data_IF_316817850595
#
_entry.id   IF_316817850595
#
_cell.length_a   1.000
_cell.length_b   1.000
_cell.length_c   1.000
_cell.angle_alpha   90.00
_cell.angle_beta   90.00
_cell.angle_gamma   90.00
#
_symmetry.space_group_name_H-M   'P 1'
#
loop_
_entity.id
_entity.type
_entity.pdbx_description
1 polymer ?
#
# COMPACT_ATOMS: atom_id res chain seq x y z
N UNK A 1 -9.86 12.08 -2.12
CA UNK A 1 -8.80 12.80 -2.99
C UNK A 1 -10.06 13.23 -4.18
N UNK A 2 -10.61 12.01 -4.91
CA UNK A 2 -11.51 12.67 -5.73
C UNK A 2 -12.25 13.71 -5.47
N UNK A 3 -13.05 13.31 -4.20
CA UNK A 3 -14.20 14.61 -3.96
C UNK A 3 -13.52 16.19 -3.70
N UNK A 4 -12.28 16.24 -3.48
CA UNK A 4 -11.35 17.36 -3.46
C UNK A 4 -11.26 17.61 -4.98
N UNK A 5 -10.84 16.67 -5.82
CA UNK A 5 -10.51 17.06 -7.38
C UNK A 5 -11.84 17.19 -8.33
N UNK A 6 -13.05 16.83 -7.88
CA UNK A 6 -14.05 16.76 -8.49
C UNK A 6 -15.02 18.55 -8.75
N UNK A 7 -14.59 19.21 -6.97
CA UNK A 7 -15.41 20.06 -6.47
C UNK A 7 -13.92 21.30 -5.61
N UNK A 8 -12.71 21.46 -6.48
CA UNK A 8 -11.52 22.42 -6.39
C UNK A 8 -12.27 24.07 -5.96
N UNK A 9 -11.87 24.24 -4.60
CA UNK A 9 -12.09 25.63 -4.16
C UNK A 9 -11.77 26.53 -4.86
N UNK A 10 -10.51 26.49 -5.89
CA UNK A 10 -9.81 27.53 -7.09
C UNK A 10 -10.17 26.86 -8.39
N UNK A 11 -11.30 26.68 -9.11
CA UNK A 11 -11.26 26.35 -10.31
C UNK A 11 -10.64 26.22 -11.55
N UNK A 12 -9.55 27.86 -11.06
CA UNK A 12 -8.62 27.86 -12.11
C UNK A 12 -7.35 27.16 -12.32
N UNK A 13 -7.39 26.86 -10.72
CA UNK A 13 -6.16 26.40 -10.27
C UNK A 13 -6.15 24.85 -9.29
N UNK A 14 -6.92 23.80 -9.99
CA UNK A 14 -7.30 22.77 -9.04
C UNK A 14 -5.63 22.13 -8.65
N UNK A 15 -6.30 21.72 -7.40
CA UNK A 15 -5.84 21.26 -6.42
C UNK A 15 -5.34 19.40 -7.39
N UNK A 16 -4.29 19.64 -7.34
CA UNK A 16 -3.47 18.19 -8.02
C UNK A 16 -3.04 17.06 -6.62
N UNK A 17 -2.83 15.75 -7.05
CA UNK A 17 -2.96 15.41 -6.05
C UNK A 17 -1.61 13.75 -6.51
N UNK A 18 -0.19 13.30 -5.71
CA UNK A 18 0.95 13.01 -6.09
C UNK A 18 0.84 11.66 -5.02
N UNK A 19 0.62 10.54 -5.45
CA UNK A 19 0.39 9.48 -4.32
C UNK A 19 1.85 8.53 -4.33
N UNK A 20 2.06 8.23 -3.20
CA UNK A 20 2.91 7.07 -3.17
C UNK A 20 2.58 6.32 -2.04
N UNK A 21 2.73 5.18 -2.44
CA UNK A 21 2.40 3.63 -1.45
C UNK A 21 3.69 3.66 -1.03
N UNK A 22 4.43 3.89 0.71
CA UNK A 22 5.83 3.29 0.64
C UNK A 22 5.47 2.27 1.50
N UNK A 23 6.75 1.36 0.69
CA UNK A 23 6.72 -0.04 1.60
C UNK A 23 7.30 0.07 3.00
N UNK A 24 6.20 -1.04 4.04
CA UNK A 24 6.20 -0.71 5.37
C UNK A 24 6.46 -2.61 5.82
N UNK A 25 7.29 -3.50 6.49
CA UNK A 25 7.47 -4.83 7.01
C UNK A 25 6.95 -4.53 8.26
N UNK A 26 5.51 -5.34 8.35
CA UNK A 26 5.07 -6.08 9.89
C UNK A 26 5.99 -6.93 9.97
N UNK A 27 6.72 -7.84 9.62
CA UNK A 27 7.92 -8.93 9.92
C UNK A 27 9.25 -9.19 9.18
N UNK A 28 9.49 -7.83 9.29
CA UNK A 28 11.04 -7.55 8.80
C UNK A 28 12.08 -8.73 9.03
N UNK A 29 11.35 -9.53 10.11
CA UNK A 29 12.77 -10.51 10.05
C UNK A 29 12.08 -11.16 9.57
N UNK A 30 11.38 -11.80 8.50
CA UNK A 30 10.52 -13.17 7.84
C UNK A 30 11.78 -13.29 6.82
N UNK A 31 12.53 -14.71 6.88
CA UNK A 31 13.23 -14.97 5.38
C UNK A 31 12.41 -14.10 4.22
N UNK A 32 13.22 -14.08 3.21
CA UNK A 32 12.89 -13.65 1.67
C UNK A 32 12.73 -14.93 0.42
N UNK A 33 13.28 -16.54 1.59
CA UNK A 33 13.12 -16.85 0.28
C UNK A 33 11.84 -17.65 -0.11
N UNK A 34 11.12 -18.32 -1.00
CA UNK A 34 10.03 -18.74 -1.50
C UNK A 34 9.27 -19.20 -0.65
N UNK A 35 10.21 -20.24 -0.71
CA UNK A 35 9.97 -21.61 -0.13
C UNK A 35 9.37 -21.35 1.74
N UNK A 36 9.22 -19.99 2.20
CA UNK A 36 9.61 -20.01 3.38
C UNK A 36 7.29 -19.37 3.38
N UNK A 37 6.85 -20.11 4.72
CA UNK A 37 5.54 -18.96 4.68
C UNK A 37 4.91 -19.54 5.81
N UNK A 38 3.92 -19.18 6.77
CA UNK A 38 3.32 -19.48 8.30
C UNK A 38 2.09 -19.51 7.96
N UNK A 39 0.86 -19.68 8.28
CA UNK A 39 -0.50 -19.15 8.27
C UNK A 39 -0.87 -18.05 9.10
N UNK A 40 -1.45 -17.17 9.15
CA UNK A 40 -1.51 -15.83 9.54
C UNK A 40 -2.06 -16.55 10.91
N UNK A 41 -3.38 -17.26 11.19
CA UNK A 41 -3.28 -17.47 12.33
C UNK A 41 -2.42 -18.12 13.53
N UNK A 42 -0.90 -19.25 13.10
CA UNK A 42 -0.03 -19.03 13.07
C UNK A 42 0.82 -18.03 13.94
N UNK A 43 1.19 -16.89 13.17
CA UNK A 43 1.44 -15.76 13.13
C UNK A 43 1.05 -15.30 14.02
N UNK A 44 -0.29 -14.90 14.47
CA UNK A 44 -1.22 -14.50 15.02
C UNK A 44 -0.70 -14.71 16.59
N UNK A 45 -1.39 -15.78 16.65
CA UNK A 45 -1.25 -16.93 17.71
C UNK A 45 0.37 -16.31 17.70
N UNK A 46 1.45 -16.81 17.82
CA UNK A 46 2.88 -15.87 18.15
C UNK A 46 3.01 -14.73 18.03
N UNK A 47 2.06 -13.57 18.02
CA UNK A 47 2.76 -12.26 18.04
C UNK A 47 1.65 -11.81 19.08
N UNK A 48 0.71 -12.39 19.51
CA UNK A 48 -0.30 -12.09 20.69
C UNK A 48 -0.09 -12.91 21.77
N UNK A 49 1.02 -13.50 22.20
CA UNK A 49 1.30 -14.67 23.30
C UNK A 49 0.33 -16.10 23.44
N UNK A 50 0.10 -17.15 22.30
CA UNK A 50 -0.60 -17.83 22.59
C UNK A 50 -1.89 -17.69 22.04
N UNK A 51 -2.57 -18.75 21.76
CA UNK A 51 -4.19 -19.24 21.42
C UNK A 51 -5.46 -18.38 22.24
N UNK A 52 -4.98 -18.49 23.40
CA UNK A 52 -5.77 -17.89 24.51
C UNK A 52 -5.90 -16.31 24.05
N UNK A 53 -4.85 -15.30 24.12
CA UNK A 53 -5.06 -14.39 23.35
C UNK A 53 -5.32 -13.71 22.08
N UNK A 54 -5.28 -14.50 21.15
CA UNK A 54 -5.61 -14.52 19.68
C UNK A 54 -7.08 -15.22 19.94
N UNK A 55 -7.51 -15.74 20.72
CA UNK A 55 -9.15 -16.06 20.65
C UNK A 55 -9.74 -14.71 21.00
N UNK A 56 -9.07 -13.94 22.19
CA UNK A 56 -9.82 -12.86 22.63
C UNK A 56 -9.77 -11.66 21.84
N UNK A 57 -8.41 -11.19 21.29
CA UNK A 57 -8.21 -10.46 20.30
C UNK A 57 -9.02 -10.25 19.17
N UNK A 58 -9.38 -11.95 18.47
CA UNK A 58 -10.21 -11.95 18.01
C UNK A 58 -11.49 -11.59 17.86
N UNK A 59 -12.05 -11.55 19.09
CA UNK A 59 -13.04 -11.28 19.48
C UNK A 59 -13.59 -10.05 19.72
N UNK A 60 -12.62 -9.35 19.76
CA UNK A 60 -12.50 -7.68 19.92
C UNK A 60 -12.09 -6.88 19.02
N UNK A 61 -11.68 -7.73 17.77
CA UNK A 61 -11.58 -6.39 16.67
C UNK A 61 -12.83 -6.88 15.60
N UNK A 62 -13.51 -7.32 15.69
CA UNK A 62 -14.65 -7.32 15.13
C UNK A 62 -14.08 -7.19 13.66
N UNK A 63 -13.31 -7.85 12.90
CA UNK A 63 -12.56 -7.29 11.71
C UNK A 63 -13.76 -7.95 10.63
N UNK A 64 -14.18 -9.20 10.56
CA UNK A 64 -15.42 -9.42 9.69
C UNK A 64 -16.45 -7.91 9.23
N UNK A 65 -17.49 -7.90 10.26
CA UNK A 65 -18.32 -6.32 10.19
C UNK A 65 -17.40 -5.24 10.32
N UNK A 66 -16.44 -5.15 10.61
CA UNK A 66 -15.56 -3.80 9.71
C UNK A 66 -15.46 -3.77 8.59
N UNK A 67 -14.81 -4.82 8.17
CA UNK A 67 -14.50 -5.48 6.89
C UNK A 67 -16.02 -5.53 5.57
N UNK A 68 -17.09 -5.57 6.09
CA UNK A 68 -18.53 -5.68 5.88
C UNK A 68 -19.27 -4.57 5.60
N UNK A 69 -18.78 -3.33 6.63
CA UNK A 69 -19.12 -2.01 6.69
C UNK A 69 -18.17 -1.03 5.35
N UNK A 70 -17.26 -1.64 4.90
CA UNK A 70 -16.64 -0.95 3.87
C UNK A 70 -16.35 -1.62 2.62
N UNK A 71 -17.08 -2.53 2.47
CA UNK A 71 -17.14 -3.58 0.96
C UNK A 71 -16.74 -4.57 1.08
N UNK A 72 -16.15 -5.35 2.26
CA UNK A 72 -14.85 -6.62 2.05
C UNK A 72 -15.66 -7.22 2.92
N UNK A 73 -16.31 -8.41 1.94
CA UNK A 73 -17.15 -9.20 2.47
C UNK A 73 -16.07 -10.66 3.00
N UNK A 74 -15.44 -11.03 2.60
CA UNK A 74 -14.22 -11.90 3.22
C UNK A 74 -13.04 -11.71 3.60
N UNK A 75 -12.46 -12.24 4.79
CA UNK A 75 -11.10 -12.03 5.33
C UNK A 75 -10.65 -13.53 5.32
N UNK A 76 -9.76 -14.16 4.71
CA UNK A 76 -9.12 -15.80 4.86
C UNK A 76 -8.14 -15.22 6.16
N UNK A 77 -8.58 -16.05 7.16
CA UNK A 77 -7.59 -16.00 8.78
C UNK A 77 -6.69 -17.10 8.60
N UNK A 78 -6.98 -18.13 7.55
CA UNK A 78 -5.74 -19.04 7.56
C UNK A 78 -4.95 -18.99 6.16
N UNK A 79 -4.70 -17.47 5.72
CA UNK A 79 -3.96 -17.10 4.60
C UNK A 79 -2.80 -17.19 5.04
N UNK A 80 -1.61 -17.37 3.94
CA UNK A 80 -0.44 -17.70 4.18
C UNK A 80 0.39 -16.09 4.33
N UNK A 81 1.15 -16.29 5.43
CA UNK A 81 1.96 -15.25 5.44
C UNK A 81 3.81 -15.42 5.29
N UNK A 82 3.88 -14.20 4.69
CA UNK A 82 5.59 -14.46 3.94
C UNK A 82 6.34 -13.41 4.09
N UNK A 83 7.13 -13.47 3.60
CA UNK A 83 8.07 -11.71 3.25
C UNK A 83 7.10 -11.62 2.21
N UNK A 84 7.07 -9.68 2.10
CA UNK A 84 6.52 -9.19 1.23
C UNK A 84 7.94 -8.29 0.77
N UNK A 85 8.66 -8.43 0.59
CA UNK A 85 10.23 -7.69 0.12
C UNK A 85 9.51 -7.84 -1.80
N UNK A 86 9.60 -9.17 -2.34
CA UNK A 86 9.01 -9.30 -3.70
C UNK A 86 7.73 -8.18 -3.93
N UNK A 87 6.75 -8.15 -3.02
CA UNK A 87 5.31 -7.46 -3.49
C UNK A 87 5.80 -6.01 -3.54
N UNK A 88 6.13 -5.63 -2.46
CA UNK A 88 6.82 -4.59 -2.21
C UNK A 88 7.85 -3.67 -3.54
N UNK A 89 9.24 -4.26 -4.04
CA UNK A 89 9.99 -4.67 -5.11
C UNK A 89 8.82 -3.97 -6.20
N UNK A 90 8.03 -5.12 -6.70
CA UNK A 90 7.09 -5.07 -7.95
C UNK A 90 5.90 -3.82 -8.01
N UNK A 91 5.15 -3.28 -6.80
CA UNK A 91 4.86 -1.95 -6.65
C UNK A 91 5.67 -0.89 -6.89
N UNK A 92 6.53 -0.56 -6.22
CA UNK A 92 7.81 0.24 -6.46
C UNK A 92 8.25 0.40 -7.88
N UNK A 93 8.04 -0.74 -8.74
CA UNK A 93 8.73 -0.96 -9.95
C UNK A 93 7.83 -0.80 -10.85
N UNK A 94 6.66 -0.87 -10.78
CA UNK A 94 5.52 -0.70 -11.67
C UNK A 94 5.09 0.98 -11.38
N UNK A 95 4.74 1.59 -10.03
CA UNK A 95 4.94 2.38 -10.17
C UNK A 95 5.87 3.61 -10.68
N UNK A 96 7.21 3.53 -10.71
CA UNK A 96 8.43 3.88 -11.20
C UNK A 96 7.75 3.56 -12.84
N UNK A 97 7.49 2.66 -13.65
CA UNK A 97 7.78 2.24 -14.67
C UNK A 97 6.37 2.09 -15.75
N UNK A 98 5.46 2.63 -14.72
CA UNK A 98 4.40 2.60 -15.22
C UNK A 98 2.86 3.68 -14.65
N UNK A 99 3.34 4.05 -13.53
CA UNK A 99 2.87 5.27 -13.31
C UNK A 99 2.06 4.95 -11.59
N UNK A 100 0.98 5.58 -11.12
CA UNK A 100 0.40 4.90 -9.40
C UNK A 100 -0.91 4.72 -9.85
N UNK A 101 -1.19 4.40 -10.94
CA UNK A 101 -2.69 4.14 -11.19
C UNK A 101 -2.77 2.22 -11.99
N UNK A 102 -1.40 2.07 -12.49
CA UNK A 102 -1.59 0.94 -12.94
C UNK A 102 -0.94 -0.36 -11.39
N UNK A 103 -0.08 0.33 -10.64
CA UNK A 103 0.81 -0.36 -9.65
C UNK A 103 -0.73 -0.34 -8.36
N UNK A 104 -1.37 0.50 -8.61
CA UNK A 104 -2.94 0.70 -7.78
C UNK A 104 -3.22 -0.44 -8.18
N UNK A 105 -3.92 -0.95 -9.28
CA UNK A 105 -4.91 -1.95 -9.92
C UNK A 105 -4.11 -3.04 -9.26
N UNK A 106 -2.68 -3.66 -9.74
CA UNK A 106 -1.63 -4.76 -9.43
C UNK A 106 -2.01 -4.76 -7.51
N UNK A 107 -1.77 -3.68 -7.20
CA UNK A 107 -2.01 -3.50 -5.31
C UNK A 107 -3.28 -4.31 -4.76
N UNK A 108 -4.45 -3.64 -5.53
CA UNK A 108 -5.25 -4.09 -5.17
C UNK A 108 -6.06 -5.60 -5.80
N UNK A 109 -5.24 -5.97 -6.42
CA UNK A 109 -5.32 -7.27 -7.48
C UNK A 109 -4.69 -8.37 -6.28
N UNK A 110 -3.59 -7.88 -6.14
CA UNK A 110 -2.71 -8.56 -4.92
C UNK A 110 -3.20 -8.52 -3.32
N UNK A 111 -4.37 -7.93 -2.89
CA UNK A 111 -4.87 -7.85 -1.76
C UNK A 111 -6.06 -8.85 -1.72
N UNK A 112 -6.98 -8.93 -3.16
CA UNK A 112 -7.35 -9.76 -3.29
C UNK A 112 -6.88 -11.23 -2.90
N UNK A 113 -6.51 -11.58 -3.71
CA UNK A 113 -5.18 -12.62 -3.73
C UNK A 113 -4.39 -13.18 -2.64
N UNK A 114 -4.50 -12.04 -1.57
CA UNK A 114 -3.89 -12.44 -0.05
C UNK A 114 -4.78 -12.63 0.72
N UNK A 115 -5.48 -11.61 1.02
CA UNK A 115 -6.68 -11.23 1.92
C UNK A 115 -7.94 -12.36 1.68
N UNK A 116 -8.78 -12.53 0.60
CA UNK A 116 -9.58 -13.16 0.56
C UNK A 116 -9.15 -14.92 -0.17
N UNK A 117 -8.33 -15.08 -1.22
CA UNK A 117 -7.91 -16.37 -1.79
C UNK A 117 -7.07 -17.11 -1.12
N UNK A 118 -5.83 -16.59 -0.02
CA UNK A 118 -5.00 -17.19 1.08
C UNK A 118 -3.78 -17.19 0.16
N UNK A 119 -3.42 -16.88 -0.77
CA UNK A 119 -1.56 -16.43 -1.67
C UNK A 119 -0.92 -15.99 -0.39
N UNK A 120 0.27 -16.78 -0.95
CA UNK A 120 1.99 -15.42 -0.20
C UNK A 120 2.31 -14.55 -1.54
N UNK A 121 2.76 -13.65 -0.23
CA UNK A 121 3.20 -11.93 -1.61
C UNK A 121 5.07 -12.42 -1.55
N UNK A 122 5.14 -13.54 -1.35
CA UNK A 122 6.56 -13.86 -2.08
C UNK A 122 6.63 -14.81 -3.31
N UNK A 123 5.46 -15.10 -3.52
CA UNK A 123 5.23 -16.04 -4.94
C UNK A 123 5.56 -15.25 -6.41
N UNK A 124 6.52 -15.38 -7.10
CA UNK A 124 6.78 -14.79 -8.26
C UNK A 124 5.77 -15.01 -8.94
N UNK A 125 5.36 -16.24 -9.01
CA UNK A 125 4.58 -16.16 -10.38
C UNK A 125 3.35 -15.83 -9.97
N UNK A 126 2.96 -16.03 -8.82
CA UNK A 126 1.39 -15.09 -8.68
C UNK A 126 1.34 -13.48 -8.24
N UNK A 127 2.78 -12.95 -8.17
CA UNK A 127 3.13 -11.79 -8.23
C UNK A 127 3.07 -11.32 -10.15
N UNK A 128 3.37 -11.72 -10.97
CA UNK A 128 3.66 -12.04 -12.20
C UNK A 128 2.18 -12.00 -12.71
N UNK A 129 1.59 -13.05 -11.74
CA UNK A 129 0.08 -12.91 -12.75
C UNK A 129 -1.11 -11.68 -12.19
N UNK A 130 -0.52 -11.64 -11.02
CA UNK A 130 -1.48 -9.87 -11.12
C UNK A 130 -0.91 -8.74 -11.79
N UNK A 131 0.88 -8.53 -11.78
CA UNK A 131 1.09 -7.81 -13.00
C UNK A 131 0.18 -7.86 -14.07
N UNK A 132 0.16 -9.23 -14.80
CA UNK A 132 -0.19 -9.31 -16.17
C UNK A 132 -1.54 -9.01 -15.83
N UNK A 133 -2.59 -9.31 -14.74
CA UNK A 133 -3.89 -8.97 -14.97
C UNK A 133 -4.02 -7.31 -14.85
N UNK A 134 -3.44 -6.40 -15.05
CA UNK A 134 -2.93 -4.86 -14.83
C UNK A 134 -2.47 -4.63 -15.89
N UNK A 135 -2.14 -5.25 -16.94
CA UNK A 135 -1.65 -4.82 -18.28
C UNK A 135 0.04 -5.00 -18.35
N UNK A 136 0.43 -5.32 -17.67
CA UNK A 136 1.72 -5.42 -17.30
C UNK A 136 2.93 -6.59 -17.98
N UNK A 137 4.04 -6.72 -18.92
CA UNK A 137 4.28 -7.74 -19.57
C UNK A 137 4.89 -8.83 -18.12
N UNK A 138 4.63 -9.75 -18.38
CA UNK A 138 4.42 -10.91 -17.60
C UNK A 138 6.11 -11.51 -17.23
N UNK A 139 6.82 -11.42 -18.70
CA UNK A 139 8.22 -11.69 -18.59
C UNK A 139 9.15 -10.65 -18.42
N UNK A 140 8.58 -9.32 -18.59
CA UNK A 140 9.22 -8.22 -17.74
C UNK A 140 9.52 -8.59 -16.31
N UNK A 141 8.01 -8.22 -15.66
CA UNK A 141 8.01 -8.35 -14.07
C UNK A 141 8.53 -9.77 -13.72
N UNK A 142 8.95 -10.76 -14.21
CA UNK A 142 9.33 -11.96 -13.43
C UNK A 142 11.03 -11.54 -13.94
N UNK A 143 11.82 -11.16 -14.97
CA UNK A 143 12.65 -10.59 -14.71
C UNK A 143 13.31 -9.91 -14.14
N UNK A 144 12.17 -8.75 -13.68
CA UNK A 144 12.78 -7.55 -12.80
C UNK A 144 12.93 -8.60 -11.33
N UNK A 145 11.80 -9.74 -11.15
CA UNK A 145 11.55 -9.87 -9.54
C UNK A 145 13.18 -11.04 -9.51
N UNK A 146 13.39 -11.64 -10.51
CA UNK A 146 14.67 -12.37 -10.57
C UNK A 146 16.27 -11.51 -10.52
N UNK A 147 16.02 -9.97 -10.27
CA UNK A 147 16.90 -9.08 -10.29
C UNK A 147 17.27 -8.92 -8.85
N UNK A 148 18.10 -7.71 -8.34
CA UNK A 148 18.55 -7.51 -7.38
C UNK A 148 17.82 -5.60 -7.37
N UNK A 149 16.98 -5.29 -8.74
CA UNK A 149 16.81 -4.46 -8.95
C UNK A 149 15.85 -3.82 -7.41
N UNK A 150 15.72 -2.31 -7.37
CA UNK A 150 14.77 -1.84 -6.30
C UNK A 150 15.12 -2.18 -4.73
N UNK A 151 15.81 -2.85 -4.74
CA UNK A 151 16.60 -3.73 -2.86
C UNK A 151 16.84 -2.10 -2.28
N UNK A 152 17.79 -1.47 -2.92
CA UNK A 152 18.63 -0.61 -2.62
C UNK A 152 17.44 1.20 -2.07
N UNK A 153 16.69 1.20 -3.03
CA UNK A 153 15.24 2.17 -3.14
C UNK A 153 14.14 1.51 -1.60
N UNK A 154 14.06 0.03 -1.69
CA UNK A 154 13.14 -0.01 -0.63
C UNK A 154 14.01 0.32 0.85
N UNK A 155 15.50 -0.37 0.93
CA UNK A 155 16.74 0.17 1.96
C UNK A 155 16.49 1.67 2.58
N UNK A 156 16.68 2.44 1.42
CA UNK A 156 16.28 4.00 2.01
C UNK A 156 15.06 4.33 2.08
N UNK A 157 13.87 3.80 1.53
CA UNK A 157 12.70 4.06 2.15
C UNK A 157 12.14 3.60 3.74
N UNK A 158 13.01 2.40 3.99
CA UNK A 158 12.96 1.82 5.54
C UNK A 158 13.45 2.72 6.25
N UNK A 159 15.05 3.35 6.24
CA UNK A 159 15.73 4.41 6.74
C UNK A 159 14.59 5.49 7.43
N UNK A 160 14.53 6.01 5.87
CA UNK A 160 13.51 7.49 6.21
C UNK A 160 12.15 7.54 7.04
N UNK A 161 11.81 5.92 6.97
CA UNK A 161 10.54 5.49 7.92
C UNK A 161 10.87 5.52 9.53
N UNK A 162 11.79 4.90 9.87
CA UNK A 162 12.84 5.22 11.15
C UNK A 162 13.16 6.66 11.29
N UNK A 163 13.69 7.37 10.70
CA UNK A 163 14.08 8.93 11.00
C UNK A 163 12.35 9.62 11.19
N UNK A 164 11.56 9.13 10.31
CA UNK A 164 10.51 10.14 10.64
C UNK A 164 9.75 9.16 11.60
N UNK A 165 10.09 8.45 12.61
CA UNK A 165 9.11 7.60 14.01
C UNK A 165 8.14 7.11 13.67
N UNK A 166 8.06 6.83 12.09
CA UNK A 166 6.43 5.63 11.89
C UNK A 166 7.47 4.31 11.59
N UNK A 167 6.41 3.83 12.80
CA UNK A 167 6.46 2.72 12.97
C UNK A 167 5.73 1.32 13.34
N UNK A 168 4.32 1.90 12.46
CA UNK A 168 2.93 0.91 12.83
C UNK A 168 2.60 1.31 10.96
N UNK A 169 1.38 0.96 10.93
CA UNK A 169 0.64 1.28 9.75
C UNK A 169 -1.04 1.33 10.46
N UNK A 170 -1.85 1.98 9.71
CA UNK A 170 -1.49 2.74 8.55
C UNK A 170 -1.17 4.02 8.94
N UNK A 171 0.07 4.97 8.16
CA UNK A 171 0.24 5.92 8.17
C UNK A 171 -0.18 6.90 6.79
N UNK A 172 -0.20 8.40 7.21
CA UNK A 172 -0.42 8.92 5.76
C UNK A 172 0.71 10.31 6.38
N UNK A 173 1.16 10.30 5.33
CA UNK A 173 2.24 11.68 5.11
C UNK A 173 1.18 12.66 3.78
N UNK A 174 0.87 14.03 4.48
CA UNK A 174 0.18 14.90 3.55
C UNK A 174 0.86 15.83 3.46
N UNK A 175 1.00 16.31 2.19
CA UNK A 175 1.84 17.53 1.58
C UNK A 175 3.26 17.67 2.17
N UNK A 176 3.97 16.35 2.71
CA UNK A 176 5.49 16.43 3.22
C UNK A 176 5.41 16.71 4.42
N UNK A 177 4.44 16.93 5.38
CA UNK A 177 4.84 17.13 6.89
C UNK A 177 3.49 16.82 7.68
N UNK A 178 2.43 16.69 7.28
CA UNK A 178 1.71 16.29 8.05
C UNK A 178 1.42 14.73 8.52
N UNK A 179 1.26 14.01 9.61
CA UNK A 179 1.63 12.68 9.49
C UNK A 179 -0.24 12.49 10.30
N UNK A 180 -0.63 11.52 9.57
CA UNK A 180 -1.83 11.35 10.03
C UNK A 180 -2.00 9.26 10.44
N UNK A 181 -2.05 8.85 12.08
CA UNK A 181 -1.44 8.12 12.35
C UNK A 181 -2.80 7.08 12.46
N UNK A 182 -2.77 5.94 12.05
CA UNK A 182 -3.87 5.36 12.01
C UNK A 182 -5.06 5.15 10.90
N UNK A 183 -6.11 4.02 10.96
CA UNK A 183 -7.36 4.28 10.34
C UNK A 183 -7.95 5.67 10.77
N UNK A 184 -8.15 6.61 9.68
CA UNK A 184 -9.15 7.69 9.83
C UNK A 184 -9.82 7.79 9.30
N UNK A 185 -11.11 8.35 9.24
CA UNK A 185 -12.37 8.59 8.48
C UNK A 185 -11.91 9.36 7.09
N UNK A 186 -12.51 9.27 5.85
CA UNK A 186 -12.30 9.51 4.90
C UNK A 186 -12.61 11.24 5.07
N UNK A 187 -13.75 11.66 6.19
CA UNK A 187 -13.88 13.11 6.01
C UNK A 187 -13.04 13.58 6.81
N UNK A 188 -12.18 13.43 7.70
CA UNK A 188 -10.73 13.80 8.43
C UNK A 188 -9.79 14.30 6.99
N UNK A 189 -9.04 13.07 6.69
CA UNK A 189 -8.79 13.48 5.07
C UNK A 189 -9.09 14.51 4.00
N UNK A 190 -10.27 14.58 4.09
CA UNK A 190 -11.00 15.64 3.12
C UNK A 190 -10.34 16.74 4.32
N UNK A 191 -10.97 17.39 5.13
CA UNK A 191 -10.59 18.10 5.97
C UNK A 191 -8.97 18.79 5.54
N UNK A 192 -8.05 17.87 5.94
CA UNK A 192 -6.44 18.26 5.85
C UNK A 192 -6.35 18.40 4.17
N UNK A 193 -7.00 17.86 3.09
CA UNK A 193 -6.90 17.98 1.86
C UNK A 193 -7.25 19.78 1.42
N UNK A 194 -8.62 20.00 2.17
CA UNK A 194 -9.14 21.56 2.00
C UNK A 194 -8.22 22.35 2.76
N UNK A 195 -8.08 22.02 4.09
CA UNK A 195 -7.04 23.14 4.20
C UNK A 195 -5.54 23.51 3.36
N UNK A 196 -5.04 21.77 3.00
CA UNK A 196 -3.72 22.43 2.51
C UNK A 196 -3.89 23.30 0.71
N UNK A 197 -5.22 23.11 0.48
CA UNK A 197 -5.98 23.87 -0.83
C UNK A 197 -5.96 25.03 -0.68
N UNK A 198 -6.51 25.89 0.64
CA UNK A 198 -6.74 27.07 0.95
C UNK A 198 -5.80 27.70 1.24
N UNK A 199 -4.56 27.14 1.81
CA UNK A 199 -3.50 27.56 2.19
C UNK A 199 -2.17 27.54 1.52
N UNK A 200 -2.32 26.93 0.40
CA UNK A 200 -1.26 26.88 -0.48
C UNK A 200 0.02 26.01 0.09
N UNK A 201 0.11 25.21 1.50
CA UNK A 201 0.92 24.82 2.06
C UNK A 201 1.97 23.28 1.97
N UNK A 202 0.52 22.79 0.78
CA UNK A 202 1.28 21.46 -0.25
C UNK A 202 2.63 21.53 -0.78
N UNK A 203 3.61 20.83 0.22
CA UNK A 203 4.69 20.99 -0.44
C UNK A 203 4.98 19.83 -2.15
N UNK A 204 5.43 20.56 -2.63
CA UNK A 204 5.69 19.51 -3.94
C UNK A 204 6.82 18.60 -4.00
N UNK A 205 6.73 17.55 -4.34
CA UNK A 205 7.44 16.65 -4.27
C UNK A 205 7.23 15.60 -2.35
N UNK A 206 7.72 14.65 -2.34
CA UNK A 206 7.44 13.46 -1.81
C UNK A 206 9.14 13.08 -0.88
N UNK A 207 9.85 13.25 0.40
CA UNK A 207 10.91 13.24 0.62
C UNK A 207 11.12 11.55 0.28
N UNK A 208 9.89 10.22 0.27
CA UNK A 208 9.95 8.88 -0.18
C UNK A 208 9.97 8.71 -2.07
N UNK A 209 9.43 9.95 -2.60
CA UNK A 209 9.77 9.76 -3.62
C UNK A 209 10.87 9.78 -4.26
N UNK A 210 11.98 10.69 -3.81
CA UNK A 210 13.25 10.51 -4.37
C UNK A 210 13.88 9.50 -3.37
N UNK A 211 13.97 8.62 -2.21
CA UNK A 211 14.86 7.27 -2.10
C UNK A 211 13.59 6.47 -2.92
N UNK A 212 12.63 6.16 -3.60
CA UNK A 212 12.45 5.36 -4.37
C UNK A 212 12.36 5.88 -5.82
N UNK A 213 12.97 6.48 -5.90
CA UNK A 213 13.06 7.24 -7.39
C UNK A 213 12.42 7.36 -8.55
N UNK A 214 11.06 7.80 -7.70
CA UNK A 214 9.62 7.47 -8.77
C UNK A 214 9.54 9.40 -9.39
N UNK A 215 9.51 9.48 -10.66
CA UNK A 215 9.19 10.35 -11.47
C UNK A 215 8.02 11.12 -10.92
N UNK A 216 7.80 12.51 -10.53
CA UNK A 216 7.10 13.03 -10.81
C UNK A 216 5.85 12.99 -11.07
N UNK A 217 6.04 12.62 -12.54
CA UNK A 217 4.62 12.26 -13.65
C UNK A 217 4.00 10.76 -13.26
N UNK A 218 4.86 9.99 -12.72
CA UNK A 218 4.47 8.07 -12.37
C UNK A 218 3.32 8.37 -11.25
N UNK A 219 3.51 9.67 -10.45
CA UNK A 219 2.85 9.85 -9.27
C UNK A 219 1.83 10.17 -8.93
N UNK A 220 1.26 11.01 -9.88
CA UNK A 220 0.10 11.70 -10.40
C UNK A 220 -1.08 10.84 -10.06
N UNK A 221 -2.23 10.94 -9.54
CA UNK A 221 -3.75 10.63 -9.24
C UNK A 221 -4.50 11.56 -9.85
N UNK A 222 -5.44 10.91 -11.03
CA UNK A 222 -6.30 10.96 -12.59
C UNK A 222 -7.58 11.48 -11.35
N UNK A 223 -8.92 11.91 -11.87
CA UNK A 223 -9.88 11.43 -11.62
C UNK A 223 -10.16 10.79 -12.62
N UNK A 224 -10.85 9.88 -12.06
CA UNK A 224 -11.88 8.53 -12.73
C UNK A 224 -12.48 8.92 -13.31
N UNK A 225 -12.47 8.31 -14.62
CA UNK A 225 -13.76 8.57 -16.00
C UNK A 225 -14.60 8.72 -15.60
N UNK A 226 -16.39 10.00 -16.27
CA UNK A 226 -17.28 9.90 -16.17
C UNK A 226 -17.84 8.59 -15.96
N UNK A 227 -18.55 7.90 -15.25
CA UNK A 227 -18.95 6.73 -15.52
C UNK A 227 -18.58 5.13 -14.47
N UNK A 228 -17.59 5.70 -14.33
CA UNK A 228 -16.78 4.35 -13.09
C UNK A 228 -16.84 4.35 -12.13
N UNK A 229 -18.05 4.82 -11.35
CA UNK A 229 -18.65 4.65 -9.70
C UNK A 229 -18.96 3.85 -9.54
#
# INVERSE_FOLDING_TARGET
MNEVMSDPMDPTNPVRFSVLRVPFFLEPAYDTDESFSETNRVRLERKWGGKAAFAAQKHSHRLKERGQEVGIEKFNLDRLASSTLKSHRLIQWITKTRGCEVAEAVYNDLNHRHFVDGKKLNDAEMLCDAAAAAGVDRDEAMRFLESDEGLEEIGDAQEMLQEMGIHSIPNFVVGGKVVVSGAVHAAKLVQIFRRLESTGEGAPGSAFADALRIPPEMRAKTLPAPGNA
#
